data_IF_253838048126
#
_entry.id   IF_253838048126
#
_cell.length_a   1.000
_cell.length_b   1.000
_cell.length_c   1.000
_cell.angle_alpha   90.00
_cell.angle_beta   90.00
_cell.angle_gamma   90.00
#
_symmetry.space_group_name_H-M   'P 1'
#
loop_
_entity.id
_entity.type
_entity.pdbx_description
1 polymer ?
2 non-polymer ?
3 non-polymer ?
4 water ?
#
# COMPACT_ATOMS: atom_id res chain seq x y z
N UNK A 1 -17.88 -6.97 -1.61
CA UNK A 1 -17.87 -7.22 -0.18
C UNK A 1 -17.19 -6.06 0.56
N UNK A 2 -17.35 -6.07 1.88
CA UNK A 2 -16.79 -5.12 2.77
C UNK A 2 -15.81 -5.90 3.64
N UNK A 3 -14.53 -5.45 3.68
CA UNK A 3 -13.58 -6.12 4.56
C UNK A 3 -12.90 -5.14 5.52
N UNK A 4 -12.68 -5.62 6.76
CA UNK A 4 -11.91 -4.91 7.72
C UNK A 4 -10.41 -5.14 7.48
N UNK A 5 -9.54 -4.47 8.25
CA UNK A 5 -8.11 -4.51 7.96
C UNK A 5 -7.28 -5.10 9.08
N UNK A 6 -7.90 -6.00 9.89
CA UNK A 6 -7.11 -6.69 10.91
C UNK A 6 -6.11 -7.68 10.33
N UNK A 7 -6.40 -8.17 9.16
CA UNK A 7 -5.46 -8.99 8.37
C UNK A 7 -5.23 -8.32 7.01
N UNK A 8 -4.20 -8.77 6.34
CA UNK A 8 -3.89 -8.25 5.02
C UNK A 8 -5.04 -8.52 4.07
N UNK A 9 -5.43 -7.53 3.25
CA UNK A 9 -6.59 -7.69 2.39
C UNK A 9 -6.25 -8.39 1.08
N UNK A 10 -6.21 -9.71 1.15
CA UNK A 10 -5.72 -10.51 0.01
C UNK A 10 -6.96 -11.12 -0.72
N UNK A 11 -6.93 -11.08 -2.05
CA UNK A 11 -7.92 -11.63 -2.91
C UNK A 11 -7.35 -12.58 -3.95
N UNK A 12 -8.23 -13.39 -4.58
CA UNK A 12 -7.83 -14.29 -5.62
C UNK A 12 -7.91 -13.61 -6.96
N UNK A 13 -6.92 -13.90 -7.79
CA UNK A 13 -6.90 -13.30 -9.14
C UNK A 13 -6.74 -14.43 -10.15
N UNK A 14 -7.18 -14.18 -11.36
CA UNK A 14 -6.94 -15.08 -12.52
C UNK A 14 -6.37 -14.29 -13.67
N UNK A 15 -5.19 -14.70 -14.13
CA UNK A 15 -4.53 -13.94 -15.20
C UNK A 15 -3.78 -14.94 -16.10
N UNK A 16 -3.98 -14.81 -17.43
CA UNK A 16 -3.35 -15.71 -18.40
C UNK A 16 -3.53 -17.17 -18.05
N UNK A 17 -4.71 -17.57 -17.61
CA UNK A 17 -5.02 -18.92 -17.32
C UNK A 17 -4.46 -19.41 -16.00
N UNK A 18 -3.84 -18.56 -15.17
CA UNK A 18 -3.26 -19.00 -13.93
C UNK A 18 -3.94 -18.33 -12.73
N UNK A 19 -3.92 -19.02 -11.60
CA UNK A 19 -4.54 -18.47 -10.42
C UNK A 19 -3.48 -18.05 -9.43
N UNK A 20 -3.68 -16.89 -8.84
CA UNK A 20 -2.72 -16.36 -7.84
C UNK A 20 -3.48 -15.55 -6.79
N UNK A 21 -2.81 -15.14 -5.70
CA UNK A 21 -3.44 -14.20 -4.73
C UNK A 21 -2.67 -12.87 -4.85
N UNK A 22 -3.28 -11.79 -4.43
CA UNK A 22 -2.73 -10.50 -4.51
C UNK A 22 -3.34 -9.63 -3.43
N UNK A 23 -2.55 -8.63 -3.00
CA UNK A 23 -2.90 -7.68 -1.95
C UNK A 23 -3.57 -6.45 -2.56
N UNK A 24 -4.74 -6.10 -2.04
CA UNK A 24 -5.47 -4.86 -2.42
C UNK A 24 -4.76 -3.69 -1.75
N UNK A 25 -4.05 -2.86 -2.54
CA UNK A 25 -3.13 -1.89 -1.94
C UNK A 25 -3.53 -0.42 -2.32
N UNK A 26 -4.23 0.30 -1.43
CA UNK A 26 -4.69 1.66 -1.76
C UNK A 26 -3.47 2.57 -1.85
N UNK A 27 -2.30 2.15 -1.36
CA UNK A 27 -1.06 2.89 -1.48
C UNK A 27 -0.27 2.66 -2.75
N UNK A 28 -0.82 1.89 -3.65
CA UNK A 28 -0.20 1.57 -4.92
C UNK A 28 -0.94 2.23 -6.09
N UNK A 29 -0.21 2.99 -6.91
CA UNK A 29 -0.80 3.58 -8.11
C UNK A 29 -1.19 2.47 -9.10
N UNK A 30 -0.34 1.45 -9.19
CA UNK A 30 -0.33 0.43 -10.29
C UNK A 30 -0.42 -0.95 -9.68
N UNK A 31 -0.65 -1.94 -10.55
CA UNK A 31 -0.73 -3.34 -10.17
C UNK A 31 0.59 -3.99 -10.55
N UNK A 32 1.21 -4.77 -9.66
CA UNK A 32 2.51 -5.37 -9.86
C UNK A 32 2.44 -6.83 -9.46
N UNK A 33 2.75 -7.79 -10.37
CA UNK A 33 2.82 -9.22 -10.04
C UNK A 33 4.24 -9.78 -10.27
N UNK A 34 4.63 -10.72 -9.43
CA UNK A 34 5.98 -11.32 -9.47
C UNK A 34 5.95 -12.75 -10.03
N UNK A 35 4.83 -13.48 -9.86
CA UNK A 35 4.95 -14.96 -9.99
C UNK A 35 4.24 -15.41 -11.28
N UNK A 36 4.21 -14.55 -12.31
CA UNK A 36 3.47 -14.77 -13.51
C UNK A 36 4.42 -14.30 -14.59
N UNK A 37 4.43 -15.00 -15.70
CA UNK A 37 5.05 -14.57 -16.94
C UNK A 37 3.94 -14.33 -17.97
N UNK A 38 3.94 -13.18 -18.64
CA UNK A 38 2.92 -12.84 -19.62
C UNK A 38 3.56 -12.85 -21.00
N UNK A 39 2.77 -13.14 -22.04
CA UNK A 39 3.30 -13.20 -23.41
C UNK A 39 3.16 -11.85 -24.14
N UNK A 40 3.85 -11.73 -25.28
CA UNK A 40 3.76 -10.56 -26.16
C UNK A 40 4.71 -9.45 -25.73
N UNK A 41 4.49 -8.29 -26.35
CA UNK A 41 5.40 -7.16 -26.20
C UNK A 41 5.13 -6.45 -24.87
N UNK A 42 6.17 -5.75 -24.41
CA UNK A 42 6.11 -4.98 -23.16
C UNK A 42 7.03 -3.79 -23.30
N UNK A 43 6.92 -2.85 -22.38
CA UNK A 43 7.82 -1.70 -22.28
C UNK A 43 8.50 -1.71 -20.92
N UNK A 44 9.79 -1.31 -20.80
CA UNK A 44 10.42 -1.14 -19.47
C UNK A 44 9.75 0.00 -18.69
N UNK A 45 9.62 -0.17 -17.37
CA UNK A 45 9.08 0.81 -16.56
C UNK A 45 9.81 0.78 -15.22
N UNK A 46 9.92 1.97 -14.63
CA UNK A 46 10.56 2.08 -13.33
C UNK A 46 9.51 2.38 -12.28
N UNK A 47 9.54 1.65 -11.18
CA UNK A 47 8.61 1.97 -10.07
C UNK A 47 9.43 2.14 -8.78
N UNK A 48 8.81 2.79 -7.81
CA UNK A 48 9.46 3.04 -6.54
C UNK A 48 8.54 2.64 -5.40
N UNK A 49 9.17 2.25 -4.29
CA UNK A 49 8.48 2.09 -3.08
C UNK A 49 9.40 2.28 -1.91
N UNK A 50 8.94 1.79 -0.76
CA UNK A 50 9.81 1.71 0.38
C UNK A 50 10.97 0.82 -0.07
N UNK A 51 12.18 1.26 0.25
CA UNK A 51 13.35 0.53 -0.10
C UNK A 51 14.04 1.14 -1.31
N UNK A 52 13.29 1.61 -2.30
CA UNK A 52 13.93 2.02 -3.50
C UNK A 52 13.17 1.76 -4.77
N UNK A 53 13.90 1.59 -5.87
CA UNK A 53 13.30 1.49 -7.20
C UNK A 53 13.49 0.07 -7.73
N UNK A 54 12.63 -0.32 -8.64
CA UNK A 54 12.62 -1.62 -9.27
C UNK A 54 12.32 -1.38 -10.73
N UNK A 55 13.06 -2.02 -11.65
CA UNK A 55 12.66 -2.06 -13.06
C UNK A 55 11.71 -3.22 -13.27
N UNK A 56 10.62 -2.96 -13.97
CA UNK A 56 9.64 -3.94 -14.24
C UNK A 56 9.29 -3.86 -15.73
N UNK A 57 8.52 -4.85 -16.16
CA UNK A 57 7.95 -4.90 -17.54
C UNK A 57 6.51 -4.42 -17.46
N UNK A 58 6.15 -3.43 -18.26
CA UNK A 58 4.79 -2.98 -18.42
C UNK A 58 4.09 -3.75 -19.56
N UNK A 59 3.01 -4.47 -19.20
CA UNK A 59 2.05 -5.12 -20.19
C UNK A 59 0.74 -4.36 -20.21
N UNK A 60 0.27 -3.95 -21.40
CA UNK A 60 -0.95 -3.20 -21.55
C UNK A 60 -2.07 -4.12 -22.02
N UNK A 61 -3.29 -3.69 -21.67
CA UNK A 61 -4.54 -4.30 -22.04
C UNK A 61 -4.54 -5.81 -21.75
N UNK A 62 -4.27 -6.11 -20.50
CA UNK A 62 -4.16 -7.47 -19.99
C UNK A 62 -5.48 -7.82 -19.34
N UNK A 63 -6.10 -8.93 -19.76
CA UNK A 63 -7.27 -9.41 -19.02
C UNK A 63 -6.87 -10.00 -17.65
N UNK A 64 -7.58 -9.60 -16.60
CA UNK A 64 -7.33 -10.09 -15.25
C UNK A 64 -8.65 -10.11 -14.50
N UNK A 65 -8.88 -11.20 -13.76
CA UNK A 65 -10.05 -11.32 -12.99
C UNK A 65 -9.65 -11.11 -11.54
N UNK A 66 -10.35 -10.19 -10.86
CA UNK A 66 -9.98 -9.84 -9.47
C UNK A 66 -11.19 -10.11 -8.62
N UNK A 67 -11.08 -11.00 -7.64
CA UNK A 67 -12.19 -11.42 -6.77
C UNK A 67 -13.48 -11.61 -7.60
N UNK A 68 -13.37 -12.21 -8.78
CA UNK A 68 -14.55 -12.54 -9.56
C UNK A 68 -14.91 -11.53 -10.64
N UNK A 69 -14.29 -10.38 -10.60
CA UNK A 69 -14.64 -9.29 -11.51
C UNK A 69 -13.61 -9.20 -12.66
N UNK A 70 -14.08 -9.33 -13.90
CA UNK A 70 -13.22 -9.31 -15.02
C UNK A 70 -12.93 -7.87 -15.46
N UNK A 71 -11.64 -7.47 -15.53
CA UNK A 71 -11.23 -6.18 -15.99
C UNK A 71 -10.10 -6.39 -17.01
N UNK A 72 -9.76 -5.32 -17.72
CA UNK A 72 -8.66 -5.33 -18.63
C UNK A 72 -7.87 -4.04 -18.35
N UNK A 73 -6.58 -4.15 -18.04
CA UNK A 73 -5.81 -2.99 -17.76
C UNK A 73 -4.33 -3.27 -17.84
N UNK A 74 -3.56 -2.33 -17.30
CA UNK A 74 -2.14 -2.45 -17.33
C UNK A 74 -1.70 -3.26 -16.11
N UNK A 75 -0.77 -4.17 -16.34
CA UNK A 75 -0.16 -4.99 -15.37
C UNK A 75 1.35 -4.92 -15.49
N UNK A 76 2.01 -4.64 -14.34
CA UNK A 76 3.43 -4.65 -14.31
C UNK A 76 3.94 -6.00 -13.79
N UNK A 77 5.02 -6.51 -14.37
CA UNK A 77 5.60 -7.81 -14.00
C UNK A 77 7.03 -7.53 -13.53
N UNK A 78 7.34 -7.87 -12.28
CA UNK A 78 8.69 -7.72 -11.82
C UNK A 78 8.82 -8.08 -10.38
N UNK A 79 10.01 -7.87 -9.76
CA UNK A 79 10.21 -8.10 -8.33
C UNK A 79 9.32 -7.35 -7.32
N UNK A 80 8.63 -8.10 -6.48
CA UNK A 80 7.89 -7.50 -5.44
C UNK A 80 7.77 -8.55 -4.35
N UNK A 81 7.88 -8.16 -3.08
CA UNK A 81 7.66 -9.08 -1.99
C UNK A 81 6.24 -9.67 -1.96
N UNK A 82 5.31 -9.04 -2.67
CA UNK A 82 3.92 -9.47 -2.73
C UNK A 82 3.29 -9.02 -4.02
N UNK A 83 2.48 -9.87 -4.68
CA UNK A 83 1.63 -9.40 -5.72
C UNK A 83 0.68 -8.35 -5.15
N UNK A 84 0.52 -7.26 -5.90
CA UNK A 84 -0.36 -6.17 -5.42
C UNK A 84 -1.24 -5.65 -6.56
N UNK A 85 -2.47 -5.33 -6.15
CA UNK A 85 -3.53 -4.70 -6.99
C UNK A 85 -3.63 -3.23 -6.59
N UNK A 86 -3.32 -2.35 -7.51
CA UNK A 86 -3.28 -0.94 -7.16
C UNK A 86 -4.49 -0.25 -7.68
N UNK A 87 -4.45 1.07 -7.55
CA UNK A 87 -5.65 1.82 -7.76
C UNK A 87 -6.06 1.76 -9.23
N UNK A 88 -5.12 1.56 -10.16
CA UNK A 88 -5.51 1.49 -11.62
C UNK A 88 -6.63 0.49 -11.85
N UNK A 89 -6.59 -0.66 -11.14
CA UNK A 89 -7.57 -1.69 -11.28
C UNK A 89 -8.62 -1.59 -10.20
N UNK A 90 -8.30 -1.14 -8.98
CA UNK A 90 -9.30 -1.02 -7.89
C UNK A 90 -10.39 0.00 -8.29
N UNK A 91 -10.02 1.02 -9.06
CA UNK A 91 -11.04 2.00 -9.56
C UNK A 91 -12.03 1.28 -10.48
N UNK A 92 -11.55 0.27 -11.23
CA UNK A 92 -12.47 -0.43 -12.16
C UNK A 92 -13.48 -1.27 -11.36
N UNK A 93 -13.15 -1.64 -10.14
CA UNK A 93 -14.06 -2.33 -9.28
C UNK A 93 -15.03 -1.44 -8.53
N UNK A 94 -14.84 -0.12 -8.53
CA UNK A 94 -15.64 0.80 -7.78
C UNK A 94 -15.28 0.73 -6.29
N UNK A 95 -14.02 0.37 -6.00
CA UNK A 95 -13.60 0.25 -4.58
C UNK A 95 -13.59 1.60 -3.86
N UNK A 96 -13.94 1.56 -2.56
CA UNK A 96 -13.87 2.70 -1.69
C UNK A 96 -13.24 2.34 -0.35
N UNK A 97 -12.63 3.32 0.26
CA UNK A 97 -12.14 3.20 1.59
C UNK A 97 -13.07 4.00 2.49
N UNK A 98 -13.47 3.39 3.59
CA UNK A 98 -14.48 4.01 4.42
C UNK A 98 -13.97 4.11 5.86
N UNK A 99 -14.03 5.30 6.49
CA UNK A 99 -14.01 5.27 7.99
C UNK A 99 -14.78 6.44 8.63
N UNK B 1 -15.47 9.31 6.57
CA UNK B 1 -15.92 9.55 5.20
C UNK B 1 -15.72 8.31 4.32
N UNK B 2 -16.29 8.38 3.12
CA UNK B 2 -16.12 7.37 2.09
C UNK B 2 -15.37 8.05 0.95
N UNK B 3 -14.28 7.42 0.50
CA UNK B 3 -13.52 7.99 -0.60
C UNK B 3 -13.24 6.93 -1.64
N UNK B 4 -13.38 7.40 -2.89
CA UNK B 4 -12.98 6.62 -4.05
C UNK B 4 -11.46 6.70 -4.25
N UNK B 5 -10.95 5.96 -5.25
CA UNK B 5 -9.50 5.80 -5.39
C UNK B 5 -8.98 6.29 -6.75
N UNK B 6 -9.68 7.24 -7.37
CA UNK B 6 -9.15 7.87 -8.57
C UNK B 6 -7.93 8.73 -8.29
N UNK B 7 -7.79 9.26 -7.09
CA UNK B 7 -6.56 9.94 -6.68
C UNK B 7 -6.02 9.18 -5.44
N UNK B 8 -4.80 9.50 -5.10
CA UNK B 8 -4.20 8.92 -3.89
C UNK B 8 -4.94 9.31 -2.65
N UNK B 9 -5.22 8.35 -1.73
CA UNK B 9 -6.06 8.63 -0.57
C UNK B 9 -5.25 9.28 0.55
N UNK B 10 -5.10 10.61 0.48
CA UNK B 10 -4.19 11.33 1.38
C UNK B 10 -5.07 12.07 2.42
N UNK B 11 -4.64 11.99 3.68
CA UNK B 11 -5.28 12.59 4.81
C UNK B 11 -4.31 13.49 5.57
N UNK B 12 -4.85 14.37 6.44
CA UNK B 12 -4.04 15.20 7.30
C UNK B 12 -3.81 14.53 8.62
N UNK B 13 -2.60 14.67 9.13
CA UNK B 13 -2.22 14.03 10.41
C UNK B 13 -1.61 15.12 11.29
N UNK B 14 -1.70 14.90 12.60
CA UNK B 14 -1.06 15.75 13.61
C UNK B 14 -0.26 14.87 14.56
N UNK B 15 1.03 15.13 14.64
CA UNK B 15 1.88 14.31 15.50
C UNK B 15 2.96 15.20 16.11
N UNK B 16 3.18 15.05 17.42
CA UNK B 16 4.18 15.83 18.14
C UNK B 16 4.10 17.32 17.87
N UNK B 17 2.89 17.86 17.76
CA UNK B 17 2.62 19.22 17.55
C UNK B 17 2.85 19.70 16.13
N UNK B 18 3.10 18.80 15.19
CA UNK B 18 3.31 19.19 13.81
C UNK B 18 2.22 18.61 12.90
N UNK B 19 1.98 19.31 11.79
CA UNK B 19 0.96 18.87 10.84
C UNK B 19 1.65 18.33 9.61
N UNK B 20 1.14 17.22 9.12
CA UNK B 20 1.69 16.64 7.89
C UNK B 20 0.56 15.95 7.11
N UNK B 21 0.83 15.48 5.88
CA UNK B 21 -0.15 14.62 5.15
C UNK B 21 0.45 13.22 5.07
N UNK B 22 -0.40 12.21 4.87
CA UNK B 22 0.01 10.86 4.80
C UNK B 22 -0.98 10.10 3.96
N UNK B 23 -0.47 9.02 3.34
CA UNK B 23 -1.24 8.14 2.45
C UNK B 23 -1.84 6.99 3.25
N UNK B 24 -3.15 6.78 3.12
CA UNK B 24 -3.88 5.65 3.74
C UNK B 24 -3.56 4.42 2.90
N UNK B 25 -2.82 3.47 3.46
CA UNK B 25 -2.21 2.43 2.65
C UNK B 25 -2.62 1.01 3.16
N UNK B 26 -3.66 0.42 2.56
CA UNK B 26 -4.11 -0.92 2.97
C UNK B 26 -3.05 -1.98 2.73
N UNK B 27 -2.05 -1.73 1.89
CA UNK B 27 -0.96 -2.61 1.64
C UNK B 27 0.19 -2.48 2.63
N UNK B 28 0.05 -1.65 3.64
CA UNK B 28 1.09 -1.43 4.67
C UNK B 28 0.66 -2.02 6.02
N UNK B 29 1.48 -2.90 6.61
CA UNK B 29 1.16 -3.41 7.92
C UNK B 29 1.24 -2.29 8.96
N UNK B 30 2.25 -1.41 8.79
CA UNK B 30 2.70 -0.40 9.81
C UNK B 30 2.58 1.01 9.25
N UNK B 31 2.76 2.00 10.13
CA UNK B 31 2.72 3.42 9.76
C UNK B 31 4.16 3.95 9.72
N UNK B 32 4.55 4.61 8.63
CA UNK B 32 5.94 5.05 8.46
C UNK B 32 5.94 6.52 8.03
N UNK B 33 6.61 7.39 8.80
CA UNK B 33 6.75 8.80 8.46
C UNK B 33 8.24 9.16 8.26
N UNK B 34 8.49 10.09 7.33
CA UNK B 34 9.83 10.50 7.00
C UNK B 34 10.14 11.94 7.45
N UNK B 35 9.14 12.79 7.69
CA UNK B 35 9.48 14.22 7.69
C UNK B 35 9.22 14.76 9.11
N UNK B 36 9.50 13.93 10.13
CA UNK B 36 9.09 14.16 11.52
C UNK B 36 10.25 13.56 12.30
N UNK B 37 10.71 14.26 13.33
CA UNK B 37 11.61 13.69 14.34
C UNK B 37 10.81 13.58 15.64
N UNK B 38 10.85 12.43 16.31
CA UNK B 38 10.11 12.23 17.52
C UNK B 38 11.10 12.15 18.68
N UNK B 39 10.67 12.53 19.90
CA UNK B 39 11.58 12.52 21.03
C UNK B 39 11.57 11.17 21.76
N UNK B 40 12.58 10.94 22.60
CA UNK B 40 12.63 9.79 23.49
C UNK B 40 13.22 8.56 22.81
N UNK B 41 13.06 7.44 23.52
CA UNK B 41 13.72 6.18 23.18
C UNK B 41 13.01 5.54 21.98
N UNK B 42 13.77 4.70 21.27
CA UNK B 42 13.22 3.97 20.12
C UNK B 42 14.03 2.70 19.99
N UNK B 43 13.55 1.78 19.16
CA UNK B 43 14.25 0.54 18.83
C UNK B 43 14.47 0.45 17.33
N UNK B 44 15.58 -0.11 16.84
CA UNK B 44 15.75 -0.31 15.40
C UNK B 44 14.76 -1.35 14.88
N UNK B 45 14.24 -1.11 13.67
CA UNK B 45 13.40 -2.03 13.02
C UNK B 45 13.73 -2.04 11.52
N UNK B 46 13.49 -3.20 10.94
CA UNK B 46 13.66 -3.41 9.52
C UNK B 46 12.29 -3.56 8.84
N UNK B 47 12.10 -2.85 7.74
CA UNK B 47 10.86 -2.98 6.97
C UNK B 47 11.23 -3.22 5.52
N UNK B 48 10.28 -3.78 4.78
CA UNK B 48 10.51 -4.08 3.39
C UNK B 48 9.36 -3.58 2.53
N UNK B 49 9.70 -3.20 1.30
CA UNK B 49 8.69 -2.90 0.34
C UNK B 49 9.17 -3.21 -1.05
N UNK B 50 8.61 -2.48 -2.02
CA UNK B 50 8.84 -2.82 -3.40
C UNK B 50 10.33 -2.86 -3.78
N UNK B 51 11.10 -1.87 -3.29
CA UNK B 51 12.47 -1.70 -3.73
C UNK B 51 13.51 -2.29 -2.78
N UNK B 52 13.06 -3.07 -1.80
CA UNK B 52 13.94 -3.64 -0.84
C UNK B 52 13.66 -3.23 0.59
N UNK B 53 14.71 -3.15 1.41
CA UNK B 53 14.56 -3.08 2.88
C UNK B 53 15.13 -1.73 3.37
N UNK B 54 14.50 -1.16 4.41
CA UNK B 54 14.88 0.12 5.00
C UNK B 54 15.05 -0.15 6.49
N UNK B 55 16.10 0.37 7.12
CA UNK B 55 16.13 0.42 8.57
C UNK B 55 15.44 1.71 9.03
N UNK B 56 14.56 1.57 10.01
CA UNK B 56 13.80 2.67 10.54
C UNK B 56 13.93 2.63 12.07
N UNK B 57 13.45 3.68 12.70
CA UNK B 57 13.29 3.79 14.17
C UNK B 57 11.83 3.47 14.51
N UNK B 58 11.62 2.56 15.45
CA UNK B 58 10.32 2.28 15.99
C UNK B 58 10.08 3.04 17.29
N UNK B 59 9.05 3.90 17.25
CA UNK B 59 8.53 4.66 18.45
C UNK B 59 7.20 4.07 18.89
N UNK B 60 7.06 3.74 20.19
CA UNK B 60 5.86 3.09 20.68
C UNK B 60 5.02 4.10 21.46
N UNK B 61 3.71 3.85 21.50
CA UNK B 61 2.75 4.66 22.23
C UNK B 61 2.88 6.14 21.92
N UNK B 62 2.81 6.45 20.62
CA UNK B 62 2.87 7.78 20.06
C UNK B 62 1.46 8.27 19.83
N UNK B 63 1.13 9.43 20.40
CA UNK B 63 -0.13 10.09 20.04
C UNK B 63 -0.09 10.63 18.60
N UNK B 64 -1.13 10.34 17.82
CA UNK B 64 -1.25 10.80 16.44
C UNK B 64 -2.73 10.98 16.11
N UNK B 65 -3.04 12.12 15.46
CA UNK B 65 -4.36 12.39 15.03
C UNK B 65 -4.41 12.23 13.51
N UNK B 66 -5.32 11.35 13.10
CA UNK B 66 -5.45 11.00 11.64
C UNK B 66 -6.85 11.44 11.22
N UNK B 67 -6.93 12.34 10.23
CA UNK B 67 -8.16 12.89 9.75
C UNK B 67 -9.14 13.20 10.91
N UNK B 68 -8.63 13.77 11.98
CA UNK B 68 -9.48 14.20 13.09
C UNK B 68 -9.59 13.22 14.25
N UNK B 69 -9.17 12.00 14.06
CA UNK B 69 -9.35 10.97 15.03
C UNK B 69 -8.05 10.73 15.81
N UNK B 70 -8.07 10.91 17.12
CA UNK B 70 -6.91 10.74 17.95
C UNK B 70 -6.73 9.26 18.32
N UNK B 71 -5.52 8.71 18.05
CA UNK B 71 -5.18 7.35 18.38
C UNK B 71 -3.79 7.41 19.00
N UNK B 72 -3.39 6.31 19.60
CA UNK B 72 -2.08 6.18 20.11
C UNK B 72 -1.58 4.81 19.63
N UNK B 73 -0.41 4.77 18.98
CA UNK B 73 0.11 3.51 18.54
C UNK B 73 1.56 3.60 18.13
N UNK B 74 2.04 2.59 17.42
CA UNK B 74 3.41 2.57 17.02
C UNK B 74 3.59 3.36 15.73
N UNK B 75 4.67 4.13 15.64
CA UNK B 75 5.01 4.88 14.52
C UNK B 75 6.48 4.66 14.19
N UNK B 76 6.75 4.33 12.90
CA UNK B 76 8.06 4.14 12.48
C UNK B 76 8.54 5.41 11.81
N UNK B 77 9.82 5.77 12.03
CA UNK B 77 10.43 7.00 11.48
C UNK B 77 11.58 6.57 10.59
N UNK B 78 11.58 6.97 9.32
CA UNK B 78 12.66 6.59 8.47
C UNK B 78 12.40 6.94 7.02
N UNK B 79 13.31 6.60 6.10
CA UNK B 79 13.09 6.82 4.66
C UNK B 79 11.87 6.17 4.02
N UNK B 80 11.08 7.00 3.38
CA UNK B 80 10.00 6.54 2.61
C UNK B 80 9.69 7.62 1.60
N UNK B 81 9.35 7.27 0.36
CA UNK B 81 8.94 8.25 -0.62
C UNK B 81 7.68 9.06 -0.22
N UNK B 82 6.83 8.47 0.64
CA UNK B 82 5.63 9.11 1.11
C UNK B 82 5.39 8.70 2.56
N UNK B 83 4.97 9.63 3.44
CA UNK B 83 4.38 9.22 4.69
C UNK B 83 3.20 8.28 4.43
N UNK B 84 3.09 7.23 5.25
CA UNK B 84 2.01 6.24 5.03
C UNK B 84 1.43 5.83 6.39
N UNK B 85 0.12 5.67 6.39
CA UNK B 85 -0.70 5.16 7.54
C UNK B 85 -1.11 3.73 7.19
N UNK B 86 -0.65 2.82 8.00
CA UNK B 86 -0.88 1.41 7.71
C UNK B 86 -1.95 0.84 8.56
N UNK B 87 -2.11 -0.47 8.44
CA UNK B 87 -3.27 -1.09 9.02
C UNK B 87 -3.23 -1.00 10.55
N UNK B 88 -2.08 -0.96 11.17
CA UNK B 88 -2.00 -0.84 12.66
C UNK B 88 -2.86 0.30 13.15
N UNK B 89 -2.86 1.45 12.44
CA UNK B 89 -3.65 2.58 12.85
C UNK B 89 -5.00 2.63 12.14
N UNK B 90 -5.10 2.16 10.88
CA UNK B 90 -6.38 2.20 10.19
C UNK B 90 -7.42 1.31 10.88
N UNK B 91 -6.96 0.23 11.51
CA UNK B 91 -7.90 -0.63 12.32
C UNK B 91 -8.49 0.16 13.47
N UNK B 92 -7.71 1.10 14.03
CA UNK B 92 -8.18 1.88 15.16
C UNK B 92 -9.29 2.84 14.70
N UNK B 93 -9.29 3.19 13.42
CA UNK B 93 -10.33 4.04 12.85
C UNK B 93 -11.58 3.28 12.41
N UNK B 94 -11.56 1.97 12.45
CA UNK B 94 -12.62 1.17 11.96
C UNK B 94 -12.71 1.22 10.43
N UNK B 95 -11.58 1.47 9.79
CA UNK B 95 -11.61 1.53 8.30
C UNK B 95 -11.95 0.20 7.65
N UNK B 96 -12.66 0.30 6.50
CA UNK B 96 -12.97 -0.83 5.67
C UNK B 96 -12.75 -0.53 4.19
N UNK B 97 -12.44 -1.58 3.47
CA UNK B 97 -12.41 -1.51 2.03
C UNK B 97 -13.67 -2.14 1.50
N UNK B 98 -14.28 -1.46 0.52
CA UNK B 98 -15.54 -1.94 0.01
C UNK B 98 -15.49 -2.06 -1.52
N UNK B 99 -15.84 -3.24 -2.07
CA UNK B 99 -15.88 -3.47 -3.58
C UNK B 99 -17.05 -4.40 -3.96
X LIG C 1 5.06 4.42 -8.90
X LIG C 1 6.12 3.86 -8.68
X LIG C 1 4.46 4.74 -10.20
X LIG C 1 4.29 4.91 -7.92
X LIG C 1 4.62 4.61 -6.66
X LIG C 1 3.76 3.54 -6.03
X LIG C 1 2.49 3.60 -5.92
X LIG C 1 4.39 5.96 -5.96
X LIG C 1 5.16 7.11 -6.30
X LIG C 1 4.75 5.84 -4.51
X LIG C 1 4.48 2.66 -5.50
X LIG C 1 3.87 1.59 -4.88
X LIG C 1 4.27 1.39 -3.44
X LIG C 1 5.23 0.88 -2.84
X LIG C 1 3.95 0.36 -5.77
X LIG C 1 3.95 0.59 -7.27
X LIG C 1 2.87 -0.70 -5.63
X LIG C 1 2.53 1.04 -7.72
X LIG C 1 3.42 1.77 -2.67
X LIG C 1 3.83 1.63 -1.28
X LIG C 1 3.31 0.57 -0.31
X LIG C 1 3.48 2.84 -0.47
X LIG C 1 3.70 4.13 -1.19
X LIG C 1 5.16 4.34 -1.29
X LIG C 1 5.30 5.72 -0.78
X LIG C 1 3.28 -0.77 -0.87
X LIG C 1 3.43 -1.91 0.01
X LIG C 1 4.44 -1.79 1.07
X LIG C 1 5.64 -1.33 1.07
X LIG C 1 3.38 -3.14 -0.85
X LIG C 1 3.50 -4.38 -0.03
X LIG C 1 3.89 -5.56 -0.82
X LIG C 1 5.38 -5.57 -0.82
X LIG C 1 4.08 -2.16 2.20
X LIG C 1 5.02 -2.17 3.38
X LIG C 1 4.83 -3.44 4.32
X LIG C 1 3.74 -3.81 4.89
X LIG C 1 5.17 -0.81 4.07
X LIG C 1 6.01 -0.80 5.23
X LIG C 1 5.46 -1.29 6.42
X LIG C 1 4.29 -1.25 6.49
X LIG C 1 6.26 -1.73 7.43
X LIG C 1 5.81 -4.19 4.69
X LIG C 1 5.78 -5.25 5.75
X LIG C 1 6.76 -5.01 6.83
X LIG C 1 7.82 -4.53 6.51
X LIG C 1 6.01 -6.56 5.10
X LIG C 1 5.09 -6.80 3.99
X LIG C 1 5.68 -8.20 3.70
X LIG C 1 5.07 -8.69 2.45
X LIG C 1 5.39 -9.87 1.96
X LIG C 1 6.39 -10.57 2.52
X LIG C 1 4.67 -10.37 0.97
X LIG C 1 6.52 -5.25 8.14
X LIG D 1 -1.67 -4.58 12.26
X LIG D 1 -0.82 -4.56 11.10
X LIG D 1 -2.81 -5.59 12.02
X LIG D 1 -2.12 -6.80 11.63
X LIG D 1 -3.70 -5.67 13.25
X LIG D 1 -4.48 -6.87 13.33
#
# INVERSE_FOLDING_TARGET
PQITLWQRPIVTIKIGGQLREALLDTGADDTVLEDIDLPGRWKPKLIVGIGGFVKVRQYEQVPIEIAGHKVVGTVLIGPTPSNIIGRNLMTQLGATLNF
PQITLWQRPIVTIKIGGQLREALLDTGADDTVLEDIDLPGRWKPKLIVGIGGFVKVRQYEQVPIEIAGHKVVGTVLIGPTPSNIIGRNLMTQLGATLNF
2NC C O CH3 N CA C1 O1 CB OG1 CG2 N1 CA1 C2 O2 CB1 CG1 CG21 CD1 N2 CA2 C3 CB2 CG CD CE N3 CA3 C4 O3 CB3 CG3 CD2 CE1 N4 CA4 C5 O4 CB4 CG4 CD3 OE1 NE2 N5 CA5 C6 O5 CB5 CG5 CD4 NE CZ NH1 NH2 N6
GOL C1 O1 C2 O2 C3 O3
#
